data_IF_863046928998
#
_entry.id   IF_863046928998
#
_cell.length_a   1.000
_cell.length_b   1.000
_cell.length_c   1.000
_cell.angle_alpha   90.00
_cell.angle_beta   90.00
_cell.angle_gamma   90.00
#
_symmetry.space_group_name_H-M   'P 1'
#
loop_
_entity.id
_entity.type
_entity.pdbx_description
1 polymer ?
#
# COMPACT_ATOMS: atom_id res chain seq x y z
N UNK A 1 -32.99 -19.70 -28.91
CA UNK A 1 -33.19 -19.37 -27.51
C UNK A 1 -33.31 -21.52 -26.85
N UNK A 2 -31.87 -21.50 -26.40
CA UNK A 2 -31.80 -22.88 -26.01
C UNK A 2 -32.88 -23.36 -24.22
N UNK A 3 -33.95 -24.28 -24.84
CA UNK A 3 -34.92 -24.47 -23.56
C UNK A 3 -34.09 -25.26 -22.40
N UNK A 4 -33.71 -24.64 -21.00
CA UNK A 4 -33.41 -25.38 -19.79
C UNK A 4 -34.44 -26.71 -19.97
N UNK A 5 -33.42 -28.00 -19.95
CA UNK A 5 -34.23 -29.43 -19.96
C UNK A 5 -34.81 -29.54 -18.14
N UNK A 6 -36.10 -29.55 -17.99
CA UNK A 6 -36.83 -29.72 -17.22
C UNK A 6 -36.25 -30.87 -16.60
N UNK A 7 -35.63 -30.96 -15.08
CA UNK A 7 -35.35 -31.91 -14.37
C UNK A 7 -36.85 -32.77 -13.95
N UNK A 8 -36.03 -34.48 -14.32
CA UNK A 8 -37.40 -35.74 -14.33
C UNK A 8 -37.87 -35.72 -12.66
N UNK A 9 -39.11 -36.08 -12.80
CA UNK A 9 -39.51 -36.48 -11.66
C UNK A 9 -38.66 -37.01 -10.51
N UNK A 10 -38.17 -38.02 -10.79
CA UNK A 10 -37.56 -39.23 -10.29
C UNK A 10 -36.45 -38.26 -9.57
N UNK A 11 -35.59 -37.24 -10.45
CA UNK A 11 -34.58 -36.62 -10.03
C UNK A 11 -34.97 -35.41 -9.26
N UNK A 12 -36.34 -34.68 -9.52
CA UNK A 12 -36.55 -34.12 -8.50
C UNK A 12 -37.28 -34.86 -6.71
N UNK A 13 -37.30 -35.67 -7.18
CA UNK A 13 -37.63 -36.52 -5.81
C UNK A 13 -36.32 -37.10 -5.02
N UNK A 14 -35.29 -37.25 -5.89
CA UNK A 14 -33.97 -37.59 -5.00
C UNK A 14 -33.32 -36.26 -4.85
N UNK A 15 -33.38 -34.96 -5.63
CA UNK A 15 -33.01 -34.33 -4.91
C UNK A 15 -33.61 -33.19 -3.60
N UNK A 16 -35.11 -33.54 -3.52
CA UNK A 16 -35.62 -33.58 -2.50
C UNK A 16 -35.45 -34.51 -0.95
N UNK A 17 -34.68 -35.27 -1.48
CA UNK A 17 -34.63 -36.50 -0.53
C UNK A 17 -33.36 -36.10 0.17
N UNK A 18 -32.31 -35.68 -0.73
CA UNK A 18 -31.11 -35.43 -0.30
C UNK A 18 -31.18 -34.23 0.38
N UNK A 19 -31.83 -33.30 0.25
CA UNK A 19 -31.73 -31.70 1.05
C UNK A 19 -32.22 -32.37 2.07
N UNK A 20 -33.28 -32.86 2.83
CA UNK A 20 -33.87 -33.55 3.77
C UNK A 20 -32.58 -34.10 4.48
N UNK A 21 -31.67 -34.99 4.16
CA UNK A 21 -30.48 -35.55 4.70
C UNK A 21 -29.10 -34.17 4.89
N UNK A 22 -29.15 -33.51 4.16
CA UNK A 22 -27.89 -32.05 3.90
C UNK A 22 -28.74 -31.09 4.63
N UNK A 23 -28.49 -30.95 5.68
CA UNK A 23 -29.32 -29.71 6.62
C UNK A 23 -28.02 -28.47 6.00
N UNK A 24 -27.03 -28.34 5.46
CA UNK A 24 -25.53 -28.19 5.92
C UNK A 24 -25.34 -28.18 7.65
N UNK A 25 -24.21 -27.44 8.02
CA UNK A 25 -23.43 -27.20 9.56
C UNK A 25 -24.31 -26.34 10.15
N UNK A 26 -24.72 -27.00 11.54
CA UNK A 26 -25.60 -26.58 12.31
C UNK A 26 -24.77 -26.01 13.76
N UNK A 27 -23.68 -26.71 14.01
CA UNK A 27 -22.43 -25.87 14.97
C UNK A 27 -21.96 -24.93 14.32
N UNK A 28 -21.60 -23.92 15.44
CA UNK A 28 -20.57 -22.57 15.19
C UNK A 28 -18.94 -23.34 14.65
N UNK A 29 -18.57 -24.51 15.17
CA UNK A 29 -17.48 -25.00 14.28
C UNK A 29 -18.11 -25.49 13.29
N UNK A 30 -19.01 -26.24 12.84
CA UNK A 30 -19.09 -26.88 11.35
C UNK A 30 -19.67 -25.59 10.63
N UNK A 31 -20.23 -24.39 10.82
CA UNK A 31 -20.62 -23.28 9.81
C UNK A 31 -18.61 -22.52 9.55
N UNK A 32 -18.14 -22.17 10.71
CA UNK A 32 -16.85 -21.55 10.23
C UNK A 32 -15.80 -22.62 9.88
N UNK A 33 -16.14 -23.63 9.60
CA UNK A 33 -15.71 -24.68 8.44
C UNK A 33 -16.35 -24.35 7.07
N UNK A 34 -17.72 -24.52 7.29
CA UNK A 34 -18.51 -24.36 5.74
C UNK A 34 -18.07 -22.95 5.24
N UNK A 35 -18.28 -22.17 5.64
CA UNK A 35 -17.96 -21.04 5.54
C UNK A 35 -16.70 -20.68 3.95
N UNK A 36 -15.62 -21.80 4.39
CA UNK A 36 -14.90 -21.45 3.34
C UNK A 36 -15.15 -22.19 1.74
N UNK A 37 -16.28 -22.93 1.56
CA UNK A 37 -16.25 -23.72 0.84
C UNK A 37 -17.37 -22.84 -0.23
N UNK A 38 -17.68 -21.88 -0.51
CA UNK A 38 -17.63 -20.64 -1.24
C UNK A 38 -16.63 -20.04 -1.77
N UNK A 39 -14.92 -20.23 -1.08
CA UNK A 39 -14.57 -19.74 -1.82
C UNK A 39 -13.72 -20.62 -3.67
N UNK A 40 -13.65 -19.78 -4.22
CA UNK A 40 -13.33 -19.92 -5.42
C UNK A 40 -11.59 -20.11 -5.98
N UNK A 41 -11.25 -18.79 -5.68
CA UNK A 41 -9.87 -17.97 -6.41
C UNK A 41 -9.68 -17.24 -4.97
N UNK A 42 -9.29 -17.30 -4.15
CA UNK A 42 -9.02 -16.15 -2.79
C UNK A 42 -8.85 -15.17 -2.72
N UNK A 43 -8.61 -14.37 -4.44
CA UNK A 43 -8.81 -13.15 -4.41
C UNK A 43 -9.79 -12.09 -3.87
N UNK A 44 -10.85 -12.42 -3.22
CA UNK A 44 -11.51 -11.33 -2.60
C UNK A 44 -12.11 -11.78 -0.86
N UNK A 45 -10.97 -12.66 -0.31
CA UNK A 45 -10.87 -12.98 1.00
C UNK A 45 -10.37 -12.62 1.88
N UNK A 46 -10.48 -12.60 3.73
CA UNK A 46 -9.88 -12.13 4.45
C UNK A 46 -9.23 -13.02 4.76
N UNK A 47 -8.64 -14.38 4.60
CA UNK A 47 -8.17 -15.18 4.88
C UNK A 47 -6.95 -15.55 3.76
N UNK A 48 -5.60 -15.81 3.88
CA UNK A 48 -4.53 -16.03 3.06
C UNK A 48 -4.54 -17.17 3.47
N UNK A 49 -4.62 -18.42 2.60
CA UNK A 49 -3.61 -19.66 3.02
C UNK A 49 -3.01 -19.84 2.26
N UNK A 50 -1.11 -19.14 2.56
CA UNK A 50 -0.26 -19.19 2.01
C UNK A 50 0.72 -20.57 2.35
N UNK A 51 1.52 -21.23 1.59
CA UNK A 51 2.84 -22.14 1.75
C UNK A 51 3.60 -21.07 2.46
N UNK A 52 4.65 -21.88 2.76
CA UNK A 52 6.05 -21.45 4.05
C UNK A 52 6.53 -20.34 2.64
N UNK A 53 6.76 -21.30 1.77
CA UNK A 53 7.65 -19.98 0.62
C UNK A 53 6.85 -18.90 -0.13
N UNK A 54 5.36 -18.75 -0.02
CA UNK A 54 4.86 -17.63 -0.58
C UNK A 54 4.75 -16.88 0.48
N UNK A 55 4.13 -17.33 1.54
CA UNK A 55 4.01 -16.79 2.86
C UNK A 55 5.70 -15.31 3.16
N UNK A 56 6.95 -16.13 2.69
CA UNK A 56 8.04 -15.25 3.01
C UNK A 56 8.00 -14.31 1.89
N UNK A 57 7.49 -14.50 0.82
CA UNK A 57 7.65 -13.61 -0.20
C UNK A 57 6.78 -12.49 -0.09
N UNK A 58 5.58 -12.81 0.82
CA UNK A 58 4.50 -11.82 0.58
C UNK A 58 5.36 -11.04 2.04
N UNK A 59 5.77 -11.45 3.07
CA UNK A 59 6.17 -10.46 4.17
C UNK A 59 7.48 -9.68 3.56
N UNK A 60 8.31 -10.33 2.81
CA UNK A 60 9.17 -9.36 2.25
C UNK A 60 8.41 -8.22 1.42
N UNK A 61 7.79 -8.59 0.44
CA UNK A 61 6.63 -7.26 -0.50
C UNK A 61 6.34 -6.74 1.24
N UNK A 62 5.43 -7.22 1.80
CA UNK A 62 4.80 -6.23 2.56
C UNK A 62 5.65 -5.14 3.48
N UNK A 63 6.92 -5.72 3.59
CA UNK A 63 8.04 -4.89 4.42
C UNK A 63 8.63 -3.88 3.51
N UNK A 64 8.93 -4.29 2.35
CA UNK A 64 9.04 -3.15 1.30
C UNK A 64 7.97 -2.21 1.07
N UNK A 65 7.13 -2.92 1.31
CA UNK A 65 5.82 -1.49 0.73
C UNK A 65 5.73 -0.73 1.41
N UNK A 66 5.58 -0.91 3.03
CA UNK A 66 5.43 -0.23 3.99
C UNK A 66 6.87 0.56 4.40
N UNK A 67 7.82 0.57 4.28
CA UNK A 67 9.28 0.87 3.75
C UNK A 67 9.11 2.38 3.06
N UNK A 68 8.71 2.40 1.51
CA UNK A 68 8.40 3.35 0.74
C UNK A 68 7.51 4.29 1.48
N UNK A 69 6.07 3.67 1.54
CA UNK A 69 4.95 4.10 1.99
C UNK A 69 4.93 4.62 3.27
N UNK A 70 6.03 4.48 3.99
CA UNK A 70 6.68 5.50 5.32
C UNK A 70 5.18 5.82 6.48
N UNK A 71 4.57 4.59 6.73
CA UNK A 71 3.28 5.48 7.21
C UNK A 71 3.69 5.51 9.07
N UNK A 72 3.37 6.80 9.66
CA UNK A 72 3.67 7.45 10.63
C UNK A 72 2.92 6.59 12.59
N UNK A 73 1.59 6.99 11.80
CA UNK A 73 0.42 6.34 12.68
C UNK A 73 -0.28 5.02 12.40
N UNK A 74 -1.17 4.66 13.22
CA UNK A 74 -1.24 3.05 12.97
C UNK A 74 -2.46 3.38 11.88
N UNK A 75 -3.25 4.58 11.74
CA UNK A 75 -4.45 4.71 10.48
C UNK A 75 -3.59 4.66 9.37
N UNK A 76 -2.25 5.34 9.29
CA UNK A 76 -1.82 5.56 8.11
C UNK A 76 -0.95 3.71 7.97
N UNK A 77 -0.33 3.65 8.89
CA UNK A 77 -0.81 2.30 8.65
C UNK A 77 -0.88 0.73 8.35
N UNK A 78 -2.51 1.12 8.45
CA UNK A 78 -3.87 0.19 7.85
C UNK A 78 -4.21 0.46 6.89
N UNK A 79 -3.74 1.78 5.95
CA UNK A 79 -3.82 2.34 4.60
C UNK A 79 -3.05 1.75 4.00
N UNK A 80 -1.51 1.48 4.06
CA UNK A 80 -0.26 0.93 3.73
C UNK A 80 -0.28 -0.81 3.79
N UNK A 81 -1.25 -1.25 4.82
CA UNK A 81 -0.65 -2.35 4.60
C UNK A 81 -2.32 -3.18 3.55
N UNK A 82 -3.21 -2.50 3.87
CA UNK A 82 -4.35 -2.50 2.58
C UNK A 82 -3.84 -2.40 1.16
N UNK A 83 -2.99 -1.38 1.27
CA UNK A 83 -2.25 -1.12 -0.42
C UNK A 83 -1.00 -2.41 -0.70
N UNK A 84 -0.35 -2.42 0.03
CA UNK A 84 0.43 -3.48 -0.31
C UNK A 84 -0.22 -5.16 -0.30
N UNK A 85 -1.31 -5.36 0.74
CA UNK A 85 -2.30 -6.16 0.23
C UNK A 85 -2.90 -6.52 -1.12
N UNK A 86 -3.34 -5.32 -1.66
CA UNK A 86 -4.25 -5.17 -2.85
C UNK A 86 -3.11 -5.23 -3.86
N UNK A 87 -2.16 -4.47 -3.77
CA UNK A 87 -0.84 -4.89 -4.85
C UNK A 87 -0.76 -6.66 -5.14
N UNK A 88 -0.56 -7.39 -3.65
CA UNK A 88 -0.03 -8.23 -4.57
C UNK A 88 -1.26 -9.47 -4.46
N UNK A 89 -2.74 -8.75 -4.65
CA UNK A 89 -3.46 -9.82 -5.37
C UNK A 89 -3.48 -9.42 -6.64
N UNK A 90 -3.10 -8.43 -7.17
CA UNK A 90 -3.31 -7.76 -8.56
C UNK A 90 -2.04 -8.25 -8.92
N UNK A 91 -1.23 -8.52 -8.26
CA UNK A 91 0.54 -9.33 -9.19
C UNK A 91 -0.43 -11.05 -8.95
N UNK A 92 -1.15 -11.10 -8.16
CA UNK A 92 -1.40 -12.89 -8.30
C UNK A 92 -2.69 -12.89 -9.65
N UNK A 93 -3.80 -11.63 -9.57
CA UNK A 93 -4.65 -11.85 -10.67
C UNK A 93 -3.75 -12.21 -11.77
N UNK A 94 -2.52 -11.63 -12.34
CA UNK A 94 -2.05 -11.46 -13.46
C UNK A 94 -1.62 -12.79 -13.62
N UNK A 95 -0.51 -13.66 -12.74
CA UNK A 95 0.05 -14.72 -12.55
C UNK A 95 -1.25 -15.47 -13.02
N UNK A 96 -2.17 -15.60 -12.20
CA UNK A 96 -3.01 -16.82 -12.56
C UNK A 96 -3.50 -16.45 -13.90
N UNK A 97 -3.90 -15.57 -14.73
CA UNK A 97 -3.99 -15.24 -15.80
C UNK A 97 -3.16 -15.55 -17.21
N UNK A 98 -2.01 -15.57 -16.62
CA UNK A 98 -0.50 -15.99 -17.42
C UNK A 98 -0.72 -17.51 -17.59
N UNK A 99 -0.49 -18.26 -16.15
CA UNK A 99 -0.77 -19.35 -15.73
C UNK A 99 -2.05 -20.01 -16.89
N UNK A 100 -3.18 -19.31 -16.72
CA UNK A 100 -4.53 -19.93 -17.57
C UNK A 100 -3.78 -20.43 -19.20
N UNK A 101 -3.56 -19.25 -19.88
CA UNK A 101 -2.85 -19.27 -21.06
C UNK A 101 -2.05 -20.12 -21.42
N UNK A 102 -0.73 -20.32 -20.22
CA UNK A 102 0.16 -21.57 -20.77
C UNK A 102 -0.12 -22.94 -20.48
N UNK A 103 -1.38 -23.62 -19.44
CA UNK A 103 -1.72 -24.51 -19.32
C UNK A 103 -3.14 -24.63 -20.71
N UNK A 104 -3.75 -23.49 -21.51
CA UNK A 104 -4.39 -23.63 -22.55
C UNK A 104 -3.53 -23.95 -24.07
N UNK A 105 -2.28 -23.70 -23.77
CA UNK A 105 -1.48 -23.92 -24.61
C UNK A 105 -1.12 -25.42 -24.86
N UNK A 106 -0.99 -26.07 -23.39
CA UNK A 106 -1.29 -27.20 -23.52
C UNK A 106 -2.23 -28.45 -23.68
N UNK A 107 -3.25 -27.83 -23.75
CA UNK A 107 -4.65 -28.52 -23.70
C UNK A 107 -5.29 -28.48 -24.98
N UNK A 108 -4.78 -27.44 -25.77
CA UNK A 108 -5.50 -27.35 -27.16
C UNK A 108 -4.34 -27.13 -28.31
N UNK A 109 -3.33 -27.52 -27.45
CA UNK A 109 -1.75 -27.76 -28.52
C UNK A 109 -2.28 -29.14 -30.50
N UNK A 110 -3.44 -29.39 -30.03
CA UNK A 110 -3.82 -30.77 -31.03
C UNK A 110 -4.85 -30.46 -31.67
N UNK A 111 -5.71 -29.04 -31.36
CA UNK A 111 -6.98 -28.53 -31.68
C UNK A 111 -5.76 -26.97 -32.72
N UNK A 112 -4.92 -26.81 -32.39
CA UNK A 112 -4.49 -25.43 -32.82
C UNK A 112 -3.34 -25.31 -34.27
N UNK A 113 -3.62 -26.59 -34.76
CA UNK A 113 -2.64 -26.56 -35.85
C UNK A 113 -2.44 -25.45 -36.86
N UNK A 114 -1.31 -25.03 -37.32
CA UNK A 114 -1.63 -24.30 -38.50
C UNK A 114 -0.33 -23.64 -38.73
N UNK A 115 -0.36 -22.77 -40.03
CA UNK A 115 1.13 -22.94 -40.82
C UNK A 115 2.21 -22.15 -40.20
N UNK A 116 2.02 -21.61 -39.38
CA UNK A 116 3.26 -20.73 -37.93
C UNK A 116 3.14 -20.84 -36.62
N UNK A 117 4.45 -20.47 -35.87
CA UNK A 117 3.66 -21.39 -34.48
C UNK A 117 3.06 -20.04 -34.14
N UNK A 118 2.86 -18.68 -34.03
CA UNK A 118 2.48 -17.65 -33.86
C UNK A 118 1.09 -17.99 -34.23
N UNK A 119 0.63 -18.55 -35.25
CA UNK A 119 -0.79 -18.08 -35.20
C UNK A 119 -1.39 -19.60 -34.49
N UNK A 120 -0.55 -20.93 -34.39
CA UNK A 120 -0.99 -21.72 -33.15
C UNK A 120 -1.03 -21.39 -31.90
N UNK A 121 -0.21 -20.46 -31.44
CA UNK A 121 -0.17 -19.43 -30.42
C UNK A 121 -1.56 -18.72 -30.15
N UNK A 122 -1.69 -17.73 -30.98
CA UNK A 122 -3.19 -17.04 -30.87
C UNK A 122 -4.51 -17.84 -31.26
N UNK A 123 -4.64 -18.88 -31.82
CA UNK A 123 -5.58 -20.18 -32.01
C UNK A 123 -5.95 -20.72 -30.67
N UNK A 124 -4.54 -21.10 -29.97
CA UNK A 124 -4.55 -21.59 -28.38
C UNK A 124 -5.24 -20.57 -27.41
N UNK A 125 -4.88 -19.90 -27.59
CA UNK A 125 -5.03 -18.45 -26.65
C UNK A 125 -6.66 -18.16 -26.90
N UNK A 126 -7.30 -17.95 -28.25
CA UNK A 126 -8.74 -17.55 -28.22
C UNK A 126 -9.39 -18.93 -27.57
N UNK A 127 -8.97 -20.03 -27.98
CA UNK A 127 -9.67 -20.97 -27.89
C UNK A 127 -9.68 -20.88 -26.00
N UNK A 128 -8.70 -21.29 -25.16
CA UNK A 128 -8.50 -21.15 -23.97
C UNK A 128 -9.49 -19.85 -23.19
N UNK A 129 -9.83 -18.93 -24.11
CA UNK A 129 -10.36 -17.47 -23.76
C UNK A 129 -12.13 -17.76 -23.69
N UNK A 130 -12.06 -18.38 -24.60
CA UNK A 130 -13.48 -19.30 -25.36
C UNK A 130 -13.95 -20.17 -24.10
N UNK A 131 -13.16 -20.89 -23.86
CA UNK A 131 -13.64 -22.05 -22.85
C UNK A 131 -13.56 -21.67 -21.37
N UNK A 132 -12.64 -20.63 -20.72
CA UNK A 132 -12.56 -20.00 -19.87
C UNK A 132 -13.32 -18.49 -19.48
N UNK A 133 -14.39 -17.98 -20.50
CA UNK A 133 -14.17 -16.51 -20.74
C UNK A 133 -15.05 -16.01 -19.39
N UNK A 134 -15.76 -17.11 -18.64
CA UNK A 134 -16.33 -16.20 -17.13
C UNK A 134 -15.50 -15.74 -15.87
N UNK A 135 -13.97 -16.59 -16.11
CA UNK A 135 -12.51 -16.84 -15.02
C UNK A 135 -12.13 -15.69 -15.75
N UNK A 136 -11.79 -15.49 -16.67
CA UNK A 136 -11.15 -14.21 -17.06
C UNK A 136 -12.13 -12.52 -17.00
N UNK A 137 -13.15 -12.85 -17.28
CA UNK A 137 -14.20 -11.86 -17.01
C UNK A 137 -13.98 -11.11 -15.35
N UNK A 138 -13.87 -12.59 -14.66
CA UNK A 138 -14.24 -12.13 -13.21
C UNK A 138 -13.16 -11.36 -13.06
N UNK A 139 -11.58 -11.85 -13.11
CA UNK A 139 -10.51 -11.77 -13.15
C UNK A 139 -10.25 -10.23 -13.71
N UNK A 140 -10.58 -9.43 -14.97
CA UNK A 140 -10.63 -8.09 -15.33
C UNK A 140 -11.40 -7.44 -14.29
N UNK A 141 -12.89 -7.59 -13.58
CA UNK A 141 -13.63 -6.80 -12.89
C UNK A 141 -13.24 -7.18 -11.36
N UNK A 142 -12.32 -8.01 -10.80
CA UNK A 142 -11.28 -8.28 -9.75
C UNK A 142 -10.34 -6.92 -9.73
N UNK A 143 -9.17 -6.73 -10.94
CA UNK A 143 -8.35 -5.99 -11.23
C UNK A 143 -8.59 -4.68 -11.18
N UNK A 144 -10.23 -4.36 -12.05
CA UNK A 144 -10.51 -3.05 -11.57
C UNK A 144 -11.09 -2.80 -10.23
N UNK A 145 -11.19 -3.07 -9.64
CA UNK A 145 -11.49 -3.07 -8.37
C UNK A 145 -10.43 -3.27 -7.51
N UNK A 146 -9.27 -3.72 -7.54
CA UNK A 146 -8.06 -3.65 -6.62
C UNK A 146 -7.83 -2.49 -6.99
N UNK A 147 -7.51 -1.97 -8.53
CA UNK A 147 -6.62 -0.90 -8.84
C UNK A 147 -7.65 0.31 -8.19
N UNK A 148 -8.87 0.27 -8.37
CA UNK A 148 -9.69 1.67 -7.30
C UNK A 148 -9.61 1.63 -5.95
N UNK A 149 -9.31 0.35 -5.11
CA UNK A 149 -9.11 0.58 -3.77
C UNK A 149 -7.58 1.20 -4.00
N UNK A 150 -6.72 0.81 -4.73
CA UNK A 150 -5.14 0.89 -4.41
C UNK A 150 -5.23 2.54 -4.28
N UNK A 151 -5.36 2.91 -5.20
CA UNK A 151 -5.53 4.37 -5.55
C UNK A 151 -6.71 5.39 -4.66
N UNK A 152 -7.76 4.54 -3.96
CA UNK A 152 -8.71 5.47 -3.03
C UNK A 152 -7.37 5.32 -1.88
N UNK A 153 -6.91 4.48 -1.36
CA UNK A 153 -6.51 4.55 -0.39
C UNK A 153 -4.58 4.70 -0.29
N UNK A 154 -4.23 5.08 -1.37
CA UNK A 154 -3.39 5.47 -1.52
C UNK A 154 -3.33 7.20 -1.56
N UNK A 155 -4.92 7.43 -1.80
CA UNK A 155 -5.07 8.85 -1.39
C UNK A 155 -5.30 9.21 -0.43
N UNK A 156 -5.95 8.64 0.42
CA UNK A 156 -6.23 9.23 1.85
C UNK A 156 -5.11 9.09 2.68
N UNK A 157 -3.99 8.20 2.07
CA UNK A 157 -2.37 8.18 2.77
C UNK A 157 -2.04 9.31 2.36
N UNK A 158 -1.95 9.39 1.68
CA UNK A 158 -1.13 10.60 0.88
C UNK A 158 -1.85 12.09 1.44
N UNK A 159 -3.21 12.49 1.72
CA UNK A 159 -3.29 13.38 2.02
C UNK A 159 -3.73 13.32 3.37
N UNK A 160 -3.41 12.17 4.34
CA UNK A 160 -2.86 12.64 5.90
C UNK A 160 -1.91 12.51 6.49
N UNK A 161 -0.77 12.02 5.51
CA UNK A 161 0.58 12.26 4.99
C UNK A 161 1.04 13.72 4.73
N UNK A 162 0.41 14.50 3.86
CA UNK A 162 0.52 15.99 3.66
C UNK A 162 0.03 16.91 5.08
N UNK A 163 -0.93 16.17 5.46
CA UNK A 163 -1.61 17.28 6.91
C UNK A 163 -0.85 17.05 7.62
N UNK A 164 -0.45 15.93 8.04
CA UNK A 164 0.19 15.35 9.57
C UNK A 164 1.47 16.37 9.06
N UNK A 165 2.50 16.48 7.77
CA UNK A 165 4.05 16.98 7.59
C UNK A 165 3.40 18.99 7.82
N UNK A 166 2.40 18.94 7.41
CA UNK A 166 2.11 20.62 7.21
C UNK A 166 2.01 20.98 9.06
N UNK A 167 0.94 20.16 9.66
CA UNK A 167 1.06 20.32 11.03
C UNK A 167 2.63 20.14 11.82
N UNK A 168 3.25 18.90 11.40
CA UNK A 168 4.55 19.25 11.94
C UNK A 168 5.57 20.15 11.38
N UNK A 169 5.08 20.89 10.42
CA UNK A 169 6.41 21.89 9.90
C UNK A 169 5.70 23.20 10.71
N UNK A 170 4.42 23.61 11.01
CA UNK A 170 4.30 24.56 11.65
C UNK A 170 4.06 24.56 13.07
N UNK A 171 4.24 23.15 13.69
CA UNK A 171 4.50 23.15 14.98
C UNK A 171 5.89 23.35 15.20
N UNK A 172 6.69 22.62 14.47
CA UNK A 172 8.20 22.76 13.93
C UNK A 172 8.80 24.75 14.25
N UNK A 173 8.10 25.44 13.47
CA UNK A 173 8.34 27.07 13.14
C UNK A 173 8.15 27.76 14.55
N UNK A 174 7.01 27.16 14.98
CA UNK A 174 6.79 27.53 17.01
C UNK A 174 7.69 27.19 17.64
N UNK A 175 8.19 26.18 17.56
CA UNK A 175 9.19 25.59 18.55
C UNK A 175 10.74 26.18 18.06
N UNK A 176 10.93 26.90 16.57
CA UNK A 176 12.29 27.78 16.15
C UNK A 176 11.86 29.07 16.95
N UNK A 177 10.56 29.78 16.46
CA UNK A 177 10.68 30.91 17.16
C UNK A 177 10.42 30.96 18.62
N UNK A 178 9.89 30.23 19.56
CA UNK A 178 10.32 30.01 21.15
C UNK A 178 11.83 29.90 21.43
N UNK A 179 12.30 29.80 19.99
CA UNK A 179 14.10 29.32 20.73
C UNK A 179 14.95 30.77 20.17
N UNK A 180 14.72 31.05 18.95
CA UNK A 180 15.00 32.87 18.80
C UNK A 180 14.31 33.76 19.89
N UNK A 181 13.30 33.86 20.66
CA UNK A 181 12.97 34.68 21.49
C UNK A 181 13.99 34.27 22.70
N UNK A 182 14.41 32.90 23.19
CA UNK A 182 15.14 32.83 24.34
C UNK A 182 16.58 33.33 23.71
N UNK A 183 17.18 33.05 22.42
CA UNK A 183 18.13 33.12 22.30
C UNK A 183 18.50 34.74 22.19
N UNK A 184 17.88 35.94 21.76
CA UNK A 184 17.37 37.29 21.39
C UNK A 184 17.59 37.70 23.06
N UNK A 185 16.77 36.96 23.99
CA UNK A 185 16.55 37.52 25.60
C UNK A 185 18.45 37.08 26.23
N UNK A 186 19.05 36.14 25.38
CA UNK A 186 20.47 35.66 26.48
C UNK A 186 19.67 34.68 27.43
N UNK A 187 18.62 34.06 27.24
CA UNK A 187 18.01 33.07 28.56
C UNK A 187 18.90 31.89 28.30
N UNK A 188 18.77 31.24 29.61
CA UNK A 188 19.41 29.77 29.75
C UNK A 188 18.19 29.24 28.63
N UNK A 189 19.13 28.05 27.45
CA UNK A 189 18.61 27.05 26.99
C UNK A 189 18.65 25.83 27.67
N UNK A 190 18.19 24.85 28.38
CA UNK A 190 18.11 23.69 28.63
C UNK A 190 18.36 22.89 27.33
N UNK A 191 19.92 22.12 26.40
CA UNK A 191 19.52 21.51 25.52
C UNK A 191 19.67 20.28 25.65
N UNK A 192 18.98 19.89 26.78
CA UNK A 192 18.79 18.29 26.59
C UNK A 192 17.24 18.32 26.84
N UNK A 193 16.42 18.83 27.31
CA UNK A 193 15.24 19.37 27.13
C UNK A 193 14.03 19.61 25.91
N UNK A 194 13.48 18.10 25.40
CA UNK A 194 12.80 18.28 23.98
C UNK A 194 12.06 19.62 24.01
N UNK A 195 11.70 20.28 23.15
CA UNK A 195 10.13 20.82 23.04
C UNK A 195 9.14 20.31 22.54
N UNK A 196 8.00 20.28 23.25
CA UNK A 196 6.86 20.34 23.09
C UNK A 196 5.65 21.09 21.96
N UNK A 197 5.19 20.74 20.72
CA UNK A 197 4.34 21.60 20.51
C UNK A 197 2.96 21.11 19.91
N UNK A 198 1.95 21.29 20.35
CA UNK A 198 0.95 20.29 19.27
C UNK A 198 0.93 18.81 19.70
N UNK A 199 2.04 18.15 20.22
CA UNK A 199 1.93 16.86 20.13
C UNK A 199 3.07 16.41 19.47
N UNK A 200 3.97 17.28 19.36
CA UNK A 200 5.29 16.84 18.16
C UNK A 200 6.12 17.13 19.06
N UNK A 201 7.21 16.31 19.38
CA UNK A 201 8.49 16.39 20.48
C UNK A 201 9.70 16.52 19.08
N UNK A 202 10.18 17.60 19.51
CA UNK A 202 11.53 18.14 19.02
C UNK A 202 12.61 18.24 20.00
N UNK A 203 13.73 17.47 19.29
CA UNK A 203 15.11 18.08 20.21
C UNK A 203 15.57 19.43 19.90
N UNK A 204 15.81 19.67 21.18
CA UNK A 204 16.52 21.01 21.64
C UNK A 204 17.35 21.43 20.57
N UNK A 205 18.43 20.44 21.29
CA UNK A 205 19.70 20.40 20.83
C UNK A 205 19.80 20.02 19.16
N UNK A 206 18.62 19.72 18.03
CA UNK A 206 18.99 19.03 16.82
C UNK A 206 18.63 20.76 16.31
N UNK A 207 17.26 21.18 16.96
CA UNK A 207 16.71 22.50 16.32
C UNK A 207 18.04 23.89 17.02
N UNK A 208 18.49 23.76 17.52
CA UNK A 208 19.33 25.10 17.72
C UNK A 208 20.74 24.97 16.67
N UNK A 209 20.80 23.35 16.36
CA UNK A 209 22.17 22.99 15.55
C UNK A 209 21.68 23.36 14.23
N UNK A 210 20.32 23.30 13.89
CA UNK A 210 19.40 23.73 12.52
C UNK A 210 19.50 25.07 12.49
N UNK A 211 18.90 25.39 13.45
CA UNK A 211 18.98 27.58 13.11
C UNK A 211 20.21 27.77 12.91
N UNK A 212 21.44 27.38 13.78
CA UNK A 212 22.67 27.89 13.55
C UNK A 212 23.59 27.79 12.38
N UNK A 213 23.11 26.49 11.90
CA UNK A 213 23.43 26.42 10.30
C UNK A 213 22.50 27.28 9.14
N UNK A 214 21.05 27.34 9.29
CA UNK A 214 20.36 27.89 8.62
C UNK A 214 21.27 29.96 8.72
N UNK A 215 21.13 29.81 9.97
CA UNK A 215 22.26 31.18 10.03
C UNK A 215 23.37 31.64 9.27
N UNK A 216 24.37 30.40 9.43
CA UNK A 216 25.58 30.74 8.93
C UNK A 216 25.38 30.50 7.21
N UNK A 217 24.23 29.83 6.48
CA UNK A 217 23.63 30.11 5.36
C UNK A 217 23.61 31.31 4.75
N UNK A 218 22.71 32.18 5.42
CA UNK A 218 21.95 33.11 5.64
C UNK A 218 23.41 33.93 5.07
N UNK A 219 24.30 34.11 6.10
CA UNK A 219 25.61 34.49 6.45
C UNK A 219 26.46 34.59 5.25
N UNK A 220 26.65 33.08 4.71
CA UNK A 220 27.70 32.70 3.41
C UNK A 220 27.14 33.04 2.54
N UNK A 221 25.89 33.17 2.32
CA UNK A 221 24.94 33.59 0.95
C UNK A 221 25.39 35.53 0.44
N UNK A 222 24.63 36.05 1.70
CA UNK A 222 25.14 37.52 2.02
C UNK A 222 26.34 37.68 1.58
N UNK A 223 27.47 37.30 2.42
CA UNK A 223 29.33 37.75 1.49
C UNK A 223 29.00 36.91 0.09
N UNK A 224 28.90 36.04 0.16
CA UNK A 224 28.95 35.88 -1.48
C UNK A 224 28.38 36.75 -2.73
N UNK A 225 27.54 37.20 -1.86
CA UNK A 225 26.74 38.47 -3.20
C UNK A 225 27.56 39.60 -3.26
N UNK A 226 28.25 39.53 -2.32
CA UNK A 226 29.21 41.04 -1.58
C UNK A 226 30.85 40.22 -2.09
N UNK A 227 30.97 39.30 -3.07
CA UNK A 227 31.97 38.65 -3.25
C UNK A 227 33.41 38.43 -2.06
N UNK A 228 32.85 37.72 -1.12
CA UNK A 228 32.86 37.42 0.06
C UNK A 228 33.89 38.81 0.89
N UNK A 229 33.40 39.88 0.50
CA UNK A 229 33.57 41.55 1.96
C UNK A 229 33.38 41.20 2.72
N UNK A 230 34.56 40.93 3.53
CA UNK A 230 34.38 40.50 5.42
C UNK A 230 34.18 42.00 5.90
N UNK A 231 34.27 42.96 5.31
CA UNK A 231 34.81 44.44 5.91
C UNK A 231 32.96 44.86 6.48
N UNK A 232 32.41 44.47 5.45
CA UNK A 232 30.88 44.83 5.31
C UNK A 232 30.24 43.83 6.79
N UNK A 233 28.90 44.54 7.35
CA UNK A 233 28.51 43.10 8.33
C UNK A 233 27.10 42.54 7.77
N UNK A 234 26.46 41.70 7.78
CA UNK A 234 25.35 41.63 7.56
C UNK A 234 24.35 42.82 8.03
N UNK A 235 23.31 42.83 7.63
CA UNK A 235 22.03 43.54 8.32
C UNK A 235 21.21 43.50 8.96
N UNK A 236 21.36 41.56 9.16
CA UNK A 236 20.36 40.58 10.38
C UNK A 236 20.97 40.49 11.41
N UNK A 237 20.58 40.57 12.55
CA UNK A 237 20.55 40.46 14.26
C UNK A 237 21.25 38.56 14.08
N UNK A 238 22.71 38.89 14.36
CA UNK A 238 23.34 37.29 14.64
C UNK A 238 23.25 36.58 15.72
N UNK A 239 22.39 35.59 16.36
CA UNK A 239 22.36 35.05 17.42
C UNK A 239 23.45 34.08 17.90
N UNK A 240 23.16 34.43 19.06
CA UNK A 240 24.06 33.25 19.53
C UNK A 240 24.05 31.97 20.31
N UNK A 241 24.36 30.99 19.50
CA UNK A 241 24.65 29.63 19.67
C UNK A 241 24.52 28.80 21.04
N UNK A 242 23.88 28.07 22.05
CA UNK A 242 25.06 27.65 23.12
C UNK A 242 25.89 26.47 22.21
N UNK A 243 27.36 26.28 22.59
CA UNK A 243 28.35 25.51 22.12
C UNK A 243 27.62 24.40 22.22
N UNK A 244 27.60 22.95 21.67
CA UNK A 244 27.32 21.90 21.72
C UNK A 244 28.51 21.27 22.96
N UNK A 245 27.54 21.10 23.90
CA UNK A 245 28.48 20.32 25.27
C UNK A 245 28.44 18.50 24.44
#
# INVERSE_FOLDING_TARGET
MATKSSISPAQQLANIANAMLSTGPRTEEGKAKARYNARRHGLTGQFYVMDETDRLAYNHHEKEMLAVLNPADYYERQLAISIAQDHWRLNRVKGIEFNSYGIGHHEHAADAQADTAETETAITQAQTWRADNKHFSNMALYETRLHRMIARNKKELDDLQTKRKAAESAAREEAELLLEEKLAEQDPIDSTQPIQINGFVFSTQKLLAEMAHKQAIAEARWYKSRNWDRSRQPPFVLLTFPKAA
#
